data_IF_592112038652
#
_entry.id   IF_592112038652
#
_cell.length_a   1.000
_cell.length_b   1.000
_cell.length_c   1.000
_cell.angle_alpha   90.00
_cell.angle_beta   90.00
_cell.angle_gamma   90.00
#
_symmetry.space_group_name_H-M   'P 1'
#
loop_
_entity.id
_entity.type
_entity.pdbx_description
1 polymer ?
#
# COMPACT_ATOMS: atom_id res chain seq x y z
N UNK A 1 -8.95 60.57 -34.32
CA UNK A 1 -9.68 59.47 -33.24
C UNK A 1 -9.44 57.53 -32.92
N UNK A 2 -9.94 57.10 -34.70
CA UNK A 2 -9.40 55.96 -34.38
C UNK A 2 -8.13 54.98 -34.21
N UNK A 3 -7.15 55.75 -34.78
CA UNK A 3 -5.47 55.60 -34.43
C UNK A 3 -5.84 55.24 -32.74
N UNK A 4 -6.10 56.31 -32.39
CA UNK A 4 -5.83 56.28 -30.88
C UNK A 4 -6.61 55.25 -30.00
N UNK A 5 -7.55 55.50 -30.24
CA UNK A 5 -8.24 54.03 -29.65
C UNK A 5 -7.90 52.34 -30.06
N UNK A 6 -6.96 52.46 -30.89
CA UNK A 6 -5.95 50.99 -31.86
C UNK A 6 -5.42 50.80 -30.76
N UNK A 7 -4.33 52.16 -30.57
CA UNK A 7 -3.05 52.30 -30.12
C UNK A 7 -3.42 51.81 -28.61
N UNK A 8 -4.70 52.82 -28.06
CA UNK A 8 -4.68 52.41 -26.77
C UNK A 8 -5.55 51.15 -26.15
N UNK A 9 -6.15 50.47 -27.44
CA UNK A 9 -6.38 49.09 -27.09
C UNK A 9 -5.15 48.03 -27.41
N UNK A 10 -4.50 48.06 -28.16
CA UNK A 10 -3.05 47.47 -28.39
C UNK A 10 -2.34 47.14 -27.24
N UNK A 11 -1.84 48.61 -25.99
CA UNK A 11 -1.95 48.61 -25.13
C UNK A 11 -2.16 47.69 -24.09
N UNK A 12 -3.25 48.26 -23.75
CA UNK A 12 -4.40 47.23 -22.87
C UNK A 12 -4.32 45.63 -23.23
N UNK A 13 -3.81 45.46 -24.12
CA UNK A 13 -3.98 44.38 -24.68
C UNK A 13 -2.40 43.67 -24.40
N UNK A 14 -1.41 44.37 -24.90
CA UNK A 14 -0.25 43.79 -24.06
C UNK A 14 0.20 43.82 -22.79
N UNK A 15 -0.37 44.69 -21.90
CA UNK A 15 -0.55 44.86 -20.55
C UNK A 15 -1.39 43.76 -19.68
N UNK A 16 -2.21 43.19 -20.45
CA UNK A 16 -3.24 42.01 -20.17
C UNK A 16 -2.38 40.72 -20.30
N UNK A 17 -1.68 40.58 -21.44
CA UNK A 17 -0.91 39.39 -21.61
C UNK A 17 0.10 39.49 -21.25
N UNK A 18 0.56 40.68 -20.75
CA UNK A 18 1.92 40.50 -19.42
C UNK A 18 1.75 39.91 -18.46
N UNK A 19 0.52 40.52 -17.93
CA UNK A 19 -0.01 39.98 -16.48
C UNK A 19 -0.28 38.74 -16.35
N UNK A 20 -1.45 38.59 -17.00
CA UNK A 20 -1.12 36.86 -17.15
C UNK A 20 0.26 36.04 -17.70
N UNK A 21 0.86 36.41 -18.17
CA UNK A 21 2.12 35.43 -18.36
C UNK A 21 2.89 35.48 -17.21
N UNK A 22 2.91 36.77 -16.43
CA UNK A 22 3.41 36.95 -15.25
C UNK A 22 3.11 35.83 -14.15
N UNK A 23 1.84 35.73 -13.82
CA UNK A 23 0.42 35.24 -12.99
C UNK A 23 0.85 33.36 -13.52
N UNK A 24 0.76 33.21 -14.87
CA UNK A 24 1.29 32.05 -15.01
C UNK A 24 2.89 31.10 -14.25
N UNK A 25 3.62 32.29 -14.76
CA UNK A 25 4.59 31.72 -14.07
C UNK A 25 5.25 31.72 -12.51
N UNK A 26 4.74 32.55 -12.03
CA UNK A 26 4.17 32.81 -10.54
C UNK A 26 3.61 31.25 -10.40
N UNK A 27 2.19 31.22 -10.68
CA UNK A 27 1.97 29.99 -10.59
C UNK A 27 2.73 28.35 -10.60
N UNK A 28 3.55 28.21 -12.10
CA UNK A 28 4.37 27.41 -11.60
C UNK A 28 5.24 27.12 -11.22
N UNK A 29 5.94 27.91 -10.75
CA UNK A 29 6.84 28.25 -9.84
C UNK A 29 6.23 28.26 -7.79
N UNK A 30 5.36 28.35 -8.31
CA UNK A 30 4.65 28.16 -6.98
C UNK A 30 4.92 26.94 -6.15
N UNK A 31 5.51 27.25 -4.85
CA UNK A 31 5.64 26.18 -3.70
C UNK A 31 4.99 26.18 -2.79
N UNK A 32 4.45 25.49 -1.91
CA UNK A 32 3.42 25.57 -0.98
C UNK A 32 4.35 26.08 0.47
N UNK A 33 4.17 26.66 1.41
CA UNK A 33 4.89 27.50 2.20
C UNK A 33 4.92 26.11 3.21
N UNK A 34 6.06 25.63 3.81
CA UNK A 34 6.44 24.55 4.71
C UNK A 34 6.40 24.88 6.27
N UNK A 35 5.46 23.76 6.80
CA UNK A 35 4.85 24.30 8.07
C UNK A 35 6.42 23.77 9.46
N UNK A 36 7.03 23.21 8.96
CA UNK A 36 8.29 22.55 9.78
C UNK A 36 9.30 23.80 9.62
N UNK A 37 9.70 24.58 10.24
CA UNK A 37 10.72 25.61 10.34
C UNK A 37 9.61 26.52 10.51
N UNK A 38 9.00 27.31 9.82
CA UNK A 38 8.02 28.53 10.11
C UNK A 38 7.82 28.88 11.04
N UNK A 39 8.09 30.20 11.49
CA UNK A 39 8.46 30.99 12.89
C UNK A 39 6.34 31.99 12.98
N UNK A 40 6.61 32.07 14.25
CA UNK A 40 5.54 33.06 14.80
C UNK A 40 6.23 34.04 16.00
N UNK A 41 5.96 35.46 15.52
CA UNK A 41 6.62 35.97 16.73
C UNK A 41 4.82 36.49 17.57
N UNK A 42 5.71 35.72 19.21
CA UNK A 42 4.62 35.66 20.22
C UNK A 42 4.97 36.24 21.74
N UNK A 43 4.35 37.11 21.87
CA UNK A 43 4.97 37.81 23.36
C UNK A 43 4.56 37.14 24.54
N UNK A 44 3.73 36.01 24.25
CA UNK A 44 3.44 35.09 25.68
C UNK A 44 4.31 33.55 24.66
N UNK A 45 4.37 32.91 25.64
CA UNK A 45 5.70 31.54 25.71
C UNK A 45 4.46 30.37 26.24
N UNK A 46 2.90 30.62 25.60
CA UNK A 46 2.18 29.70 25.88
C UNK A 46 2.22 29.08 23.99
N UNK A 47 2.39 27.88 24.68
CA UNK A 47 2.55 26.93 23.34
C UNK A 47 1.11 27.24 22.43
N UNK A 48 0.04 27.17 22.76
CA UNK A 48 -1.63 27.31 22.56
C UNK A 48 -1.82 28.87 21.96
N UNK A 49 -1.48 29.85 22.56
CA UNK A 49 -1.95 31.04 21.53
C UNK A 49 -0.39 31.10 20.92
N UNK A 50 0.56 30.88 20.69
CA UNK A 50 1.36 30.74 19.73
C UNK A 50 0.99 29.68 18.63
N UNK A 51 0.32 28.73 18.63
CA UNK A 51 -0.18 27.92 17.76
C UNK A 51 -1.57 28.59 17.00
N UNK A 52 -2.33 29.12 17.81
CA UNK A 52 -3.79 29.94 17.75
C UNK A 52 -3.30 31.04 16.49
N UNK A 53 -2.08 32.11 17.07
CA UNK A 53 -1.40 33.17 16.08
C UNK A 53 -1.00 32.66 14.72
N UNK A 54 0.32 31.45 15.16
CA UNK A 54 0.98 30.93 13.67
C UNK A 54 -0.39 30.60 12.66
N UNK A 55 -1.37 29.62 13.13
CA UNK A 55 -2.40 29.04 12.20
C UNK A 55 -3.05 30.20 11.22
N UNK A 56 -3.49 31.41 12.08
CA UNK A 56 -4.25 32.49 11.13
C UNK A 56 -3.42 32.68 10.08
N UNK A 57 -2.05 32.77 10.54
CA UNK A 57 -1.05 33.88 9.66
C UNK A 57 -0.67 32.76 8.58
N UNK A 58 -0.34 31.42 8.88
CA UNK A 58 -0.12 30.33 7.69
C UNK A 58 -1.30 30.26 6.80
N UNK A 59 -2.30 30.72 7.38
CA UNK A 59 -3.68 30.37 6.41
C UNK A 59 -4.11 31.63 5.66
N UNK A 60 -3.85 32.24 5.98
CA UNK A 60 -3.82 33.61 5.14
C UNK A 60 -3.01 34.04 3.84
N UNK A 61 -1.90 33.20 3.83
CA UNK A 61 -0.96 33.03 3.06
C UNK A 61 -1.83 32.46 1.54
N UNK A 62 -2.81 31.37 1.39
CA UNK A 62 -3.35 30.82 0.91
C UNK A 62 -4.28 31.93 0.25
N UNK A 63 -5.04 33.03 0.33
CA UNK A 63 -5.51 34.27 0.04
C UNK A 63 -4.35 35.19 -0.67
N UNK A 64 -4.03 34.68 -2.40
CA UNK A 64 -3.76 35.72 -2.62
C UNK A 64 -3.28 35.97 -4.53
N UNK A 65 -3.44 37.03 -5.07
CA UNK A 65 -3.47 36.51 -6.71
C UNK A 65 -2.08 35.95 -6.94
N UNK A 66 -1.29 35.47 -6.60
CA UNK A 66 -0.05 34.69 -7.06
C UNK A 66 -0.07 32.93 -6.53
N UNK A 67 -0.74 33.13 -5.68
CA UNK A 67 -1.70 31.14 -5.25
C UNK A 67 -2.53 31.01 -6.58
N UNK A 68 -2.05 29.89 -6.67
CA UNK A 68 -2.76 29.23 -7.89
C UNK A 68 -3.99 28.63 -7.45
N UNK A 69 -5.07 28.53 -7.67
CA UNK A 69 -6.26 28.70 -7.52
C UNK A 69 -6.12 27.06 -6.92
N UNK A 70 -5.85 26.01 -7.53
CA UNK A 70 -5.68 24.81 -6.50
C UNK A 70 -5.52 25.00 -5.05
N UNK A 71 -4.39 25.81 -4.83
CA UNK A 71 -4.25 26.66 -2.83
C UNK A 71 -4.99 26.87 -2.49
N UNK A 72 -5.93 28.08 -2.92
CA UNK A 72 -6.80 28.85 -2.34
C UNK A 72 -7.60 28.26 -1.29
N UNK A 73 -7.68 28.64 -0.57
CA UNK A 73 -8.48 28.38 1.09
C UNK A 73 -9.44 29.92 1.31
N UNK A 74 -10.66 29.52 1.62
CA UNK A 74 -11.65 31.03 1.44
C UNK A 74 -11.61 31.11 2.74
N UNK A 75 -11.21 30.37 3.65
CA UNK A 75 -11.68 29.97 5.66
C UNK A 75 -10.66 29.02 6.12
N UNK A 76 -10.00 29.16 6.86
CA UNK A 76 -9.71 28.22 8.17
C UNK A 76 -10.03 28.74 9.78
N UNK A 77 -10.26 27.45 10.53
CA UNK A 77 -10.41 27.74 11.53
C UNK A 77 -9.92 26.38 12.59
N UNK A 78 -9.46 26.21 13.42
CA UNK A 78 -9.63 25.34 14.67
C UNK A 78 -11.01 24.57 15.36
N UNK A 79 -10.96 23.84 15.35
CA UNK A 79 -11.78 23.35 16.23
C UNK A 79 -12.10 22.47 17.49
N UNK A 80 -10.39 22.12 17.57
CA UNK A 80 -9.86 21.86 18.72
C UNK A 80 -8.47 21.71 19.16
N UNK A 81 -8.18 22.35 20.25
CA UNK A 81 -6.62 21.88 20.48
C UNK A 81 -6.82 21.23 21.77
N UNK A 82 -5.32 20.75 22.40
CA UNK A 82 -4.93 19.93 22.94
C UNK A 82 -3.85 19.90 23.38
N UNK A 83 -3.20 19.69 24.62
CA UNK A 83 -1.63 20.11 24.98
C UNK A 83 -1.08 18.96 25.21
N UNK A 84 -0.08 18.04 24.41
CA UNK A 84 -0.09 16.64 25.15
C UNK A 84 1.52 16.99 25.32
N UNK A 85 1.91 15.91 26.20
CA UNK A 85 2.91 15.97 27.16
C UNK A 85 4.29 15.06 27.42
N UNK A 86 3.59 13.82 26.31
CA UNK A 86 4.71 12.51 26.84
C UNK A 86 5.44 12.21 26.26
N UNK A 87 5.83 13.12 25.37
CA UNK A 87 7.70 12.58 24.61
C UNK A 87 8.65 13.93 25.39
N UNK A 88 8.38 14.12 26.16
CA UNK A 88 9.37 15.14 27.23
C UNK A 88 9.21 16.27 27.15
N UNK A 89 8.27 17.14 26.18
CA UNK A 89 8.33 18.21 25.85
C UNK A 89 6.45 18.74 25.63
N UNK A 90 6.36 19.90 25.78
CA UNK A 90 4.91 19.78 25.10
C UNK A 90 4.67 19.80 23.72
N UNK A 91 3.64 19.04 23.05
CA UNK A 91 3.27 18.62 21.89
C UNK A 91 1.88 19.95 21.67
N UNK A 92 1.23 20.41 20.99
CA UNK A 92 -0.07 20.64 20.20
C UNK A 92 -0.88 20.31 19.66
N UNK A 93 -1.57 19.10 19.70
CA UNK A 93 -2.50 18.83 18.76
C UNK A 93 -3.88 19.90 18.36
N UNK A 94 -3.87 20.00 17.32
CA UNK A 94 -4.93 21.13 16.34
C UNK A 94 -6.18 20.13 15.57
N UNK A 95 -7.46 20.17 15.87
CA UNK A 95 -8.41 20.03 14.70
C UNK A 95 -8.47 21.07 14.01
N UNK A 96 -8.91 20.95 13.01
CA UNK A 96 -9.43 22.24 12.33
C UNK A 96 -9.91 22.14 11.07
N UNK A 97 -11.01 22.87 10.43
CA UNK A 97 -11.63 22.79 9.07
C UNK A 97 -11.22 24.02 8.42
N UNK A 98 -10.76 23.58 6.95
CA UNK A 98 -10.67 24.10 5.65
C UNK A 98 -12.07 24.25 5.19
N UNK A 99 -12.12 25.86 4.32
CA UNK A 99 -13.18 25.86 3.38
C UNK A 99 -12.55 26.23 2.71
N UNK A 100 -12.73 25.40 1.39
CA UNK A 100 -11.94 25.82 -0.49
C UNK A 100 -12.87 26.00 -1.32
N UNK A 101 -12.48 26.70 -2.24
CA UNK A 101 -13.25 27.17 -3.65
C UNK A 101 -13.20 25.81 -4.42
N UNK A 102 -14.07 25.79 -4.83
CA UNK A 102 -14.80 24.33 -5.82
C UNK A 102 -13.53 23.78 -6.93
N UNK A 103 -12.72 22.50 -6.59
CA UNK A 103 -11.81 22.55 -7.62
C UNK A 103 -10.23 22.79 -6.95
N UNK A 104 -10.14 23.29 -5.49
CA UNK A 104 -9.08 23.39 -4.56
C UNK A 104 -8.48 22.37 -3.94
N UNK A 105 -8.33 21.10 -5.15
CA UNK A 105 -7.58 19.88 -4.73
C UNK A 105 -6.49 20.08 -4.10
N UNK A 106 -5.09 20.81 -4.39
CA UNK A 106 -3.96 20.62 -3.88
C UNK A 106 -3.80 20.64 -2.61
N UNK A 107 -4.16 22.05 -2.04
CA UNK A 107 -4.26 22.20 -0.57
C UNK A 107 -4.79 20.58 0.18
N UNK A 108 -6.04 20.61 -0.42
CA UNK A 108 -6.39 19.43 0.19
C UNK A 108 -5.90 17.57 0.14
N UNK A 109 -4.47 17.37 -0.34
CA UNK A 109 -3.35 16.88 -0.47
C UNK A 109 -2.71 16.83 0.31
N UNK A 110 -2.03 18.49 -0.24
CA UNK A 110 -0.80 18.43 0.41
C UNK A 110 -0.70 18.95 2.34
N UNK A 111 -2.03 18.92 2.63
CA UNK A 111 -2.74 18.77 3.81
C UNK A 111 -2.88 17.61 4.86
N UNK A 112 -3.21 16.81 3.70
CA UNK A 112 -3.87 15.12 3.88
C UNK A 112 -5.35 15.58 4.62
N UNK A 113 -6.12 16.69 3.77
CA UNK A 113 -7.07 16.95 4.82
C UNK A 113 -8.89 15.65 4.23
N UNK A 114 -9.34 15.52 5.17
CA UNK A 114 -10.38 14.77 4.69
C UNK A 114 -11.69 15.07 4.41
N UNK A 115 -12.41 15.06 3.38
CA UNK A 115 -14.15 15.13 2.80
C UNK A 115 -14.83 15.37 3.71
N UNK A 116 -16.04 16.08 4.12
CA UNK A 116 -16.74 16.27 4.88
C UNK A 116 -18.12 16.25 4.47
N UNK A 117 -19.38 15.81 4.97
CA UNK A 117 -20.28 15.85 4.00
C UNK A 117 -20.64 17.16 3.59
N UNK A 118 -20.30 18.15 4.26
CA UNK A 118 -20.57 19.91 4.05
C UNK A 118 -19.32 20.18 2.55
N UNK A 119 -20.34 19.86 1.57
CA UNK A 119 -19.15 20.11 -0.11
C UNK A 119 -18.14 21.17 0.49
N UNK A 120 -16.93 21.29 -0.16
CA UNK A 120 -16.08 22.44 0.11
C UNK A 120 -15.51 22.56 1.52
N UNK A 121 -16.25 21.60 2.76
CA UNK A 121 -15.09 21.88 3.99
C UNK A 121 -14.94 20.56 4.24
N UNK A 122 -13.47 20.82 4.54
CA UNK A 122 -12.52 19.67 4.65
C UNK A 122 -11.77 19.49 6.65
N UNK A 123 -11.88 18.65 7.28
CA UNK A 123 -11.26 18.53 8.50
C UNK A 123 -10.03 18.31 8.42
N UNK A 124 -8.45 18.37 8.95
CA UNK A 124 -7.47 17.88 9.28
C UNK A 124 -6.84 18.21 10.49
N UNK A 125 -6.04 17.02 10.87
CA UNK A 125 -5.35 17.05 12.32
C UNK A 125 -3.96 17.29 11.97
N UNK A 126 -3.53 18.00 12.79
CA UNK A 126 -1.73 17.90 13.32
C UNK A 126 -1.22 17.91 14.52
N UNK A 127 -0.31 17.77 14.63
CA UNK A 127 0.22 17.69 16.00
C UNK A 127 1.83 18.85 15.73
N UNK A 128 1.98 19.43 16.59
CA UNK A 128 2.71 20.78 16.45
C UNK A 128 3.90 21.15 17.71
N UNK A 129 5.20 20.91 17.26
CA UNK A 129 6.18 21.54 18.45
C UNK A 129 6.64 22.74 18.36
N UNK A 130 6.99 23.67 19.19
CA UNK A 130 7.76 24.55 19.36
C UNK A 130 9.08 24.92 19.77
N UNK A 131 9.79 25.75 19.34
CA UNK A 131 11.10 26.17 19.97
C UNK A 131 11.18 27.67 20.10
N UNK A 132 12.24 27.80 21.06
CA UNK A 132 12.25 29.61 21.03
C UNK A 132 13.24 29.59 20.17
N UNK A 133 13.20 30.63 18.93
CA UNK A 133 14.34 31.48 17.96
C UNK A 133 14.37 32.56 17.78
N UNK A 134 14.60 33.23 19.25
CA UNK A 134 14.89 34.44 19.48
C UNK A 134 13.63 34.92 20.87
N UNK A 135 13.73 36.08 21.03
CA UNK A 135 13.01 36.73 21.53
C UNK A 135 11.45 36.82 21.14
N UNK A 136 10.71 36.72 21.43
CA UNK A 136 9.32 36.48 21.26
C UNK A 136 9.27 36.17 19.87
N UNK A 137 10.13 35.34 19.44
CA UNK A 137 10.13 34.88 18.17
C UNK A 137 9.91 32.94 18.42
N UNK A 138 8.73 32.04 17.54
CA UNK A 138 9.04 30.58 18.08
C UNK A 138 9.07 29.75 16.59
N UNK A 139 9.52 28.90 16.31
CA UNK A 139 9.70 27.75 15.39
C UNK A 139 9.17 26.92 15.59
N UNK A 140 8.16 26.33 14.43
CA UNK A 140 7.57 25.11 14.48
C UNK A 140 9.01 23.76 14.41
N UNK A 141 9.38 23.27 15.63
CA UNK A 141 10.23 22.03 15.18
C UNK A 141 9.91 20.82 14.86
N UNK A 142 8.83 20.62 15.10
CA UNK A 142 7.92 19.36 14.43
C UNK A 142 6.78 19.69 14.40
N UNK A 143 6.40 18.58 13.34
CA UNK A 143 5.10 18.51 13.10
C UNK A 143 4.90 17.35 12.46
N UNK A 144 3.71 16.23 12.86
CA UNK A 144 3.32 14.65 12.77
C UNK A 144 1.62 15.08 12.78
N UNK A 145 1.40 13.45 11.98
CA UNK A 145 -0.23 13.14 12.60
C UNK A 145 -0.50 12.91 13.91
N UNK A 146 -1.59 12.73 14.67
CA UNK A 146 -2.09 12.32 16.08
C UNK A 146 -1.47 10.71 15.91
N UNK A 147 -1.45 10.19 15.31
CA UNK A 147 -0.92 8.73 14.55
C UNK A 147 0.29 8.25 14.70
N UNK A 148 1.01 9.40 14.43
CA UNK A 148 2.46 9.40 14.39
C UNK A 148 3.53 10.15 15.89
N UNK A 149 2.39 10.83 16.40
CA UNK A 149 2.40 11.09 18.01
C UNK A 149 2.57 9.78 19.12
N UNK A 150 1.58 9.28 18.82
CA UNK A 150 0.95 8.08 19.54
C UNK A 150 1.94 6.96 19.70
N UNK A 151 2.69 6.67 18.54
CA UNK A 151 3.58 5.69 18.36
C UNK A 151 4.98 6.03 18.87
N UNK A 152 5.21 7.31 18.97
CA UNK A 152 6.68 7.81 19.78
C UNK A 152 6.15 7.79 21.18
N UNK A 153 5.04 7.63 21.95
CA UNK A 153 4.69 7.75 23.17
C UNK A 153 5.55 6.60 23.80
N UNK A 154 6.01 6.81 24.99
CA UNK A 154 6.51 6.35 25.96
C UNK A 154 5.52 4.59 26.42
N UNK A 155 4.42 5.43 26.56
CA UNK A 155 3.29 3.97 26.77
C UNK A 155 3.33 2.96 25.51
N UNK A 156 3.34 3.60 24.12
CA UNK A 156 3.03 2.63 22.93
C UNK A 156 3.75 2.03 22.90
N UNK A 157 5.11 2.11 23.12
CA UNK A 157 6.56 2.00 22.81
C UNK A 157 6.77 0.48 23.80
N UNK A 158 6.61 1.29 25.53
CA UNK A 158 6.37 0.23 25.90
C UNK A 158 5.54 -1.29 26.37
N UNK A 159 4.24 -0.91 25.79
CA UNK A 159 3.31 -1.57 25.54
C UNK A 159 3.80 -2.87 24.37
N UNK A 160 4.91 -2.49 23.57
CA UNK A 160 5.58 -3.17 22.28
C UNK A 160 6.75 -3.93 22.62
N UNK A 161 7.57 -3.25 23.85
CA UNK A 161 8.76 -4.08 24.66
C UNK A 161 7.92 -5.13 25.56
N UNK A 162 6.86 -4.98 26.29
CA UNK A 162 6.58 -5.69 27.19
C UNK A 162 6.30 -7.39 26.40
N UNK A 163 7.21 -8.14 26.22
CA UNK A 163 6.80 -9.88 25.86
C UNK A 163 5.49 -10.21 26.48
N UNK A 164 4.66 -10.00 25.66
CA UNK A 164 2.89 -10.68 26.25
C UNK A 164 3.61 -12.32 26.08
N UNK A 165 3.70 -12.23 27.82
CA UNK A 165 3.40 -13.72 27.49
C UNK A 165 2.17 -14.44 27.83
N UNK A 166 1.32 -13.83 27.28
CA UNK A 166 -0.24 -14.49 26.90
C UNK A 166 0.25 -15.62 26.66
N UNK A 167 -0.13 -16.84 26.43
CA UNK A 167 0.18 -17.91 25.88
C UNK A 167 -1.54 -18.02 24.71
N UNK A 168 -1.13 -17.81 23.54
CA UNK A 168 -1.74 -17.59 22.08
C UNK A 168 -2.84 -19.14 22.15
N UNK A 169 -3.96 -19.07 22.62
CA UNK A 169 -4.66 -19.77 22.30
C UNK A 169 -5.03 -20.27 20.49
N UNK A 170 -4.46 -19.94 19.60
CA UNK A 170 -4.99 -19.73 18.49
C UNK A 170 -4.01 -21.03 17.84
N UNK A 171 -4.97 -22.41 18.00
CA UNK A 171 -4.68 -23.37 17.56
C UNK A 171 -5.14 -23.39 15.41
N UNK A 172 -4.03 -23.55 15.12
CA UNK A 172 -4.27 -23.75 13.80
C UNK A 172 -3.89 -25.42 13.15
N UNK A 173 -5.06 -25.55 12.32
CA UNK A 173 -4.83 -26.49 11.47
C UNK A 173 -3.62 -27.05 10.41
N UNK A 174 -3.23 -26.02 10.30
CA UNK A 174 -1.72 -26.08 9.53
C UNK A 174 -0.39 -25.50 10.36
N UNK A 175 0.42 -26.93 10.35
CA UNK A 175 1.69 -26.52 11.06
C UNK A 175 2.56 -25.82 10.90
N UNK A 176 2.58 -24.94 10.13
CA UNK A 176 3.49 -23.37 9.65
C UNK A 176 2.18 -22.71 8.40
N UNK A 177 2.49 -21.68 9.04
CA UNK A 177 1.54 -20.74 8.73
C UNK A 177 2.05 -18.72 9.59
N UNK A 178 1.47 -17.78 9.52
CA UNK A 178 1.73 -16.72 9.60
C UNK A 178 0.59 -16.22 10.36
N UNK A 179 0.93 -15.50 11.50
CA UNK A 179 0.03 -14.34 12.60
C UNK A 179 -0.20 -12.95 12.42
N UNK A 180 -0.82 -12.26 12.45
CA UNK A 180 -0.75 -10.95 12.74
C UNK A 180 -1.61 -10.61 14.10
N UNK A 181 -0.68 -10.17 15.04
CA UNK A 181 -1.60 -9.44 16.59
C UNK A 181 -0.85 -8.22 16.87
N UNK A 182 -1.70 -7.10 17.28
CA UNK A 182 -1.24 -6.06 17.95
C UNK A 182 -0.21 -5.24 16.86
N UNK A 183 -0.19 -5.37 15.39
CA UNK A 183 0.72 -4.78 14.78
C UNK A 183 1.99 -5.30 14.55
N UNK A 184 1.98 -7.01 15.02
CA UNK A 184 3.43 -7.56 14.95
C UNK A 184 3.19 -8.59 13.63
N UNK A 185 3.85 -9.36 12.93
CA UNK A 185 3.47 -10.68 12.32
C UNK A 185 4.73 -11.60 12.74
N UNK A 186 4.15 -12.57 12.76
CA UNK A 186 4.43 -13.75 13.41
C UNK A 186 4.24 -15.14 12.81
N UNK A 187 5.42 -16.22 12.56
CA UNK A 187 5.28 -17.26 11.89
C UNK A 187 5.41 -18.61 12.92
N UNK A 188 4.89 -19.31 12.92
CA UNK A 188 4.89 -20.74 13.25
C UNK A 188 5.07 -21.96 12.58
N UNK A 189 5.44 -22.94 13.41
CA UNK A 189 6.49 -24.04 12.72
C UNK A 189 5.83 -25.35 13.27
N UNK A 190 4.92 -25.46 14.34
CA UNK A 190 4.18 -25.97 15.14
C UNK A 190 3.09 -25.95 15.41
N UNK A 191 2.06 -25.63 14.45
CA UNK A 191 0.58 -25.43 14.71
C UNK A 191 0.46 -24.57 15.96
N UNK A 192 1.14 -23.45 16.09
CA UNK A 192 0.76 -22.17 16.70
C UNK A 192 1.15 -22.42 19.14
N UNK A 193 2.01 -23.66 19.05
CA UNK A 193 2.36 -23.90 20.13
C UNK A 193 3.81 -23.33 20.20
N UNK A 194 4.53 -22.57 19.60
CA UNK A 194 4.97 -21.29 19.83
C UNK A 194 5.32 -20.08 18.64
N UNK A 195 5.61 -19.16 18.45
CA UNK A 195 5.87 -18.06 17.39
C UNK A 195 7.08 -17.56 17.27
N UNK A 196 7.54 -16.82 16.33
CA UNK A 196 8.56 -16.28 16.22
C UNK A 196 8.51 -15.16 15.29
N UNK A 197 9.29 -13.86 15.61
CA UNK A 197 8.59 -12.30 15.35
C UNK A 197 9.49 -12.65 13.89
N UNK A 198 8.66 -11.97 13.26
CA UNK A 198 9.12 -11.24 11.27
C UNK A 198 9.92 -9.90 12.13
N UNK A 199 10.83 -9.49 12.13
CA UNK A 199 12.03 -7.86 12.27
C UNK A 199 11.14 -6.97 11.69
N UNK A 200 10.01 -6.06 11.95
CA UNK A 200 9.95 -5.26 11.11
C UNK A 200 8.36 -5.63 10.02
N UNK A 201 8.13 -6.77 10.54
CA UNK A 201 7.42 -7.74 9.21
C UNK A 201 6.00 -7.04 9.20
N UNK A 202 5.45 -6.62 9.95
CA UNK A 202 4.01 -6.10 9.73
C UNK A 202 3.88 -4.72 9.44
N UNK A 203 5.10 -3.68 9.34
CA UNK A 203 4.97 -2.52 8.89
C UNK A 203 5.42 -2.50 7.05
N UNK A 204 6.71 -3.28 7.21
CA UNK A 204 7.46 -3.55 5.60
C UNK A 204 6.17 -4.67 5.01
N UNK A 205 5.41 -5.20 4.77
CA UNK A 205 4.69 -6.61 4.27
C UNK A 205 3.50 -6.70 4.26
N UNK A 206 2.92 -5.91 5.53
CA UNK A 206 1.36 -5.66 5.35
C UNK A 206 0.86 -4.74 5.30
N UNK A 207 1.50 -3.68 5.50
CA UNK A 207 1.43 -2.51 5.25
C UNK A 207 1.32 -1.94 3.34
N UNK A 208 2.01 -2.88 2.43
CA UNK A 208 2.20 -2.70 1.12
C UNK A 208 0.71 -2.01 0.38
N UNK A 209 0.86 -1.36 -0.59
CA UNK A 209 -0.01 -0.69 -1.39
C UNK A 209 -0.96 0.67 -0.57
N UNK A 210 -0.83 1.72 -1.16
CA UNK A 210 -1.71 2.90 -0.75
C UNK A 210 -2.09 2.69 0.96
N UNK A 211 -0.98 2.78 1.71
CA UNK A 211 -1.43 2.92 2.90
C UNK A 211 -2.28 1.56 3.45
N UNK A 212 -3.40 1.06 3.46
CA UNK A 212 -3.81 0.63 4.13
C UNK A 212 -2.84 -0.50 4.58
N UNK A 213 -3.01 -1.15 5.87
CA UNK A 213 -2.71 -2.40 6.09
C UNK A 213 -3.81 -3.74 5.90
N UNK A 214 -3.13 -4.70 5.16
CA UNK A 214 -3.86 -5.54 4.70
C UNK A 214 -3.49 -7.10 5.77
N UNK A 215 -4.33 -7.27 6.77
CA UNK A 215 -3.75 -8.15 8.03
C UNK A 215 -3.61 -9.90 7.44
N UNK A 216 -4.73 -9.95 6.27
CA UNK A 216 -3.93 -10.89 5.08
C UNK A 216 -2.85 -11.17 4.31
N UNK A 217 -2.09 -11.81 4.14
CA UNK A 217 -1.15 -11.64 3.12
C UNK A 217 -1.98 -12.43 1.81
N UNK A 218 -2.10 -11.76 0.65
CA UNK A 218 -2.02 -12.70 -0.48
C UNK A 218 -1.60 -14.10 -0.66
N UNK A 219 -1.95 -15.13 -1.11
CA UNK A 219 -1.22 -16.29 -1.30
C UNK A 219 -0.27 -16.36 -2.40
N UNK A 220 0.49 -16.96 -2.64
CA UNK A 220 1.65 -17.22 -3.22
C UNK A 220 2.80 -15.61 -3.19
N UNK A 221 2.20 -14.87 -2.12
CA UNK A 221 3.50 -13.73 -1.56
C UNK A 221 4.34 -14.05 -0.84
N UNK A 222 4.16 -15.13 0.26
CA UNK A 222 5.24 -15.72 1.07
C UNK A 222 5.32 -17.14 1.23
N UNK A 223 6.29 -17.23 1.42
CA UNK A 223 6.68 -19.25 1.86
C UNK A 223 6.99 -19.25 3.43
N UNK A 224 6.58 -20.59 4.00
CA UNK A 224 6.69 -21.15 5.40
C UNK A 224 6.97 -22.53 5.35
N UNK A 225 7.76 -22.65 5.53
CA UNK A 225 8.50 -24.15 5.53
C UNK A 225 9.48 -24.43 6.31
N UNK A 226 9.66 -25.49 7.04
CA UNK A 226 10.88 -25.97 7.87
C UNK A 226 12.06 -25.44 7.47
N UNK A 227 12.84 -25.65 6.00
CA UNK A 227 13.67 -25.01 5.39
C UNK A 227 14.11 -23.73 5.11
N UNK A 228 13.15 -22.79 4.55
CA UNK A 228 12.82 -21.55 4.24
C UNK A 228 11.63 -21.30 4.40
N UNK A 229 11.39 -19.48 5.14
CA UNK A 229 10.72 -18.61 4.88
C UNK A 229 10.74 -17.81 4.72
N UNK A 230 9.80 -16.99 3.75
CA UNK A 230 10.53 -15.67 3.41
C UNK A 230 9.13 -14.88 3.06
N UNK A 231 9.50 -13.18 3.01
CA UNK A 231 8.11 -12.74 2.70
C UNK A 231 8.62 -11.78 1.66
N UNK A 232 7.82 -11.10 0.94
CA UNK A 232 8.51 -9.68 -0.41
C UNK A 232 8.06 -8.70 0.42
N UNK A 233 8.97 -7.82 0.45
CA UNK A 233 8.74 -6.42 1.19
C UNK A 233 9.42 -5.59 0.55
N UNK A 234 8.15 -4.63 -0.76
CA UNK A 234 8.66 -3.73 -1.91
C UNK A 234 10.00 -4.55 -2.52
N UNK A 235 10.85 -3.99 -2.56
CA UNK A 235 12.16 -4.64 -3.76
C UNK A 235 12.72 -5.18 -2.89
N UNK A 236 12.42 -5.69 -1.57
CA UNK A 236 13.45 -6.91 -1.37
C UNK A 236 12.88 -8.64 -0.63
N UNK A 237 13.69 -9.59 -0.27
CA UNK A 237 13.19 -10.51 0.24
C UNK A 237 13.25 -10.54 1.53
N UNK A 238 13.10 -10.61 2.74
CA UNK A 238 13.58 -10.75 3.78
C UNK A 238 12.80 -12.59 4.02
N UNK A 239 14.02 -13.14 4.61
CA UNK A 239 13.98 -14.21 4.54
C UNK A 239 14.69 -15.32 5.99
N UNK A 240 14.73 -15.90 6.37
CA UNK A 240 15.25 -16.93 7.27
C UNK A 240 15.39 -18.57 6.65
N UNK A 241 16.33 -18.83 7.26
CA UNK A 241 16.76 -20.42 6.51
C UNK A 241 16.94 -21.57 7.69
N UNK A 242 16.60 -21.24 9.06
CA UNK A 242 16.95 -21.53 10.03
C UNK A 242 15.44 -21.34 11.52
N UNK A 243 14.21 -21.39 10.50
CA UNK A 243 12.80 -21.10 11.20
C UNK A 243 12.69 -20.17 12.22
N UNK A 244 13.03 -18.77 11.32
CA UNK A 244 13.24 -17.61 12.24
C UNK A 244 14.01 -17.36 13.20
N UNK A 245 15.09 -18.04 13.83
CA UNK A 245 16.54 -17.81 14.63
C UNK A 245 17.35 -16.66 13.95
N UNK A 246 17.67 -16.63 12.81
CA UNK A 246 18.10 -15.42 11.74
C UNK A 246 17.26 -15.01 10.95
N UNK A 247 17.29 -13.65 10.87
CA UNK A 247 16.30 -13.26 9.79
C UNK A 247 17.77 -12.95 8.32
N UNK A 248 17.61 -11.71 7.42
CA UNK A 248 18.21 -11.59 6.42
C UNK A 248 17.30 -10.98 4.85
N UNK A 249 17.83 -9.79 4.49
CA UNK A 249 17.25 -9.22 2.89
C UNK A 249 18.30 -9.62 2.53
N UNK A 250 17.26 -9.99 1.25
CA UNK A 250 17.99 -10.23 -0.05
C UNK A 250 17.61 -9.17 -1.12
N UNK A 251 18.25 -7.95 -1.91
CA UNK A 251 17.82 -7.25 -2.47
C UNK A 251 17.34 -7.60 -3.93
N UNK A 252 16.05 -7.82 -4.35
CA UNK A 252 15.21 -8.04 -5.62
C UNK A 252 15.58 -7.51 -7.14
N UNK A 253 15.09 -5.78 -6.45
CA UNK A 253 15.26 -4.94 -7.53
C UNK A 253 15.53 -3.84 -6.77
N UNK A 254 16.73 -3.09 -7.74
CA UNK A 254 17.79 -1.76 -7.16
C UNK A 254 16.22 -0.70 -7.21
N UNK A 255 15.43 -0.44 -7.84
CA UNK A 255 14.34 0.65 -7.81
C UNK A 255 13.01 0.52 -8.68
N UNK A 256 12.12 1.32 -8.43
CA UNK A 256 11.06 1.53 -9.30
C UNK A 256 9.36 1.35 -8.47
N UNK A 257 8.63 1.16 -9.22
CA UNK A 257 7.32 0.59 -8.67
C UNK A 257 7.59 -1.13 -8.00
N UNK A 258 7.09 -1.31 -7.12
CA UNK A 258 6.72 -2.69 -6.25
C UNK A 258 5.97 -3.26 -5.44
N UNK A 259 4.59 -4.16 -6.07
CA UNK A 259 3.26 -3.77 -5.50
C UNK A 259 3.54 -5.76 -5.93
N UNK A 260 2.29 -6.51 -5.15
CA UNK A 260 1.29 -7.49 -5.63
C UNK A 260 2.28 -8.72 -5.69
N UNK A 261 3.38 -8.88 -4.66
CA UNK A 261 4.15 -9.79 -5.07
C UNK A 261 3.93 -11.53 -4.74
N UNK A 262 4.86 -12.44 -5.70
CA UNK A 262 4.17 -13.44 -5.50
C UNK A 262 5.60 -14.26 -5.02
N UNK A 263 5.80 -15.43 -4.35
CA UNK A 263 7.04 -16.08 -4.00
C UNK A 263 6.96 -17.47 -4.19
N UNK A 264 7.90 -18.11 -4.92
CA UNK A 264 7.57 -19.67 -5.09
C UNK A 264 9.44 -19.68 -4.91
N UNK A 265 9.54 -21.24 -4.20
CA UNK A 265 11.07 -21.68 -4.18
C UNK A 265 10.55 -23.07 -5.01
N UNK A 266 11.59 -23.14 -5.77
CA UNK A 266 11.89 -24.05 -6.87
C UNK A 266 13.34 -25.06 -5.96
N UNK A 267 13.48 -25.91 -6.63
CA UNK A 267 15.16 -26.99 -6.36
C UNK A 267 16.30 -26.02 -7.05
N UNK A 268 15.77 -25.53 -8.05
CA UNK A 268 16.13 -24.55 -8.83
C UNK A 268 17.02 -23.09 -8.38
N UNK A 269 16.35 -22.68 -7.19
CA UNK A 269 16.46 -21.37 -7.05
C UNK A 269 14.90 -20.74 -6.62
N UNK A 270 14.98 -19.69 -6.28
CA UNK A 270 13.99 -19.03 -5.81
C UNK A 270 13.28 -17.72 -6.69
N UNK A 271 12.03 -17.54 -6.95
CA UNK A 271 11.02 -16.76 -8.21
C UNK A 271 10.34 -15.97 -7.42
N UNK A 272 10.32 -14.68 -7.31
CA UNK A 272 9.58 -13.65 -7.23
C UNK A 272 9.13 -12.74 -8.43
N UNK A 273 7.90 -13.06 -8.57
CA UNK A 273 7.22 -12.08 -9.20
C UNK A 273 6.12 -10.83 -8.40
N UNK A 274 6.67 -9.91 -9.36
CA UNK A 274 6.18 -8.15 -9.05
C UNK A 274 5.60 -7.63 -9.51
N UNK A 275 4.32 -6.34 -9.93
CA UNK A 275 4.29 -5.54 -10.46
C UNK A 275 5.52 -4.67 -10.65
N UNK A 276 5.88 -4.37 -11.55
CA UNK A 276 7.05 -3.66 -11.31
C UNK A 276 6.79 -2.25 -12.05
N UNK A 277 5.66 -1.78 -13.16
CA UNK A 277 5.19 -0.36 -13.37
C UNK A 277 4.10 -0.41 -13.22
N UNK A 278 3.20 0.26 -12.91
CA UNK A 278 1.06 0.95 -13.35
C UNK A 278 1.19 1.92 -14.01
N UNK A 279 0.59 1.30 -15.48
CA UNK A 279 -0.19 2.63 -15.95
C UNK A 279 -1.73 2.54 -16.61
N UNK A 280 -2.00 3.39 -16.58
CA UNK A 280 -3.62 3.68 -17.28
C UNK A 280 -4.50 2.36 -16.17
N UNK A 281 -3.95 1.88 -14.51
CA UNK A 281 -5.27 1.32 -14.07
C UNK A 281 -4.49 -0.24 -14.83
N UNK A 282 -3.63 -0.67 -14.92
CA UNK A 282 -2.63 -1.71 -15.09
C UNK A 282 -1.83 -2.01 -14.88
N UNK A 283 -1.77 -2.81 -13.78
CA UNK A 283 -0.19 -3.19 -13.26
C UNK A 283 0.81 -4.18 -14.59
N UNK A 284 1.93 -4.03 -14.41
CA UNK A 284 2.72 -4.66 -15.31
C UNK A 284 3.51 -5.38 -14.83
N UNK A 285 4.01 -7.02 -14.70
CA UNK A 285 5.02 -7.61 -13.96
C UNK A 285 5.95 -8.15 -14.68
N UNK A 286 6.88 -8.37 -13.74
CA UNK A 286 8.15 -9.22 -14.38
C UNK A 286 8.22 -10.29 -12.69
N UNK A 287 9.31 -11.35 -13.81
CA UNK A 287 9.67 -12.48 -12.81
C UNK A 287 10.87 -11.97 -12.41
N UNK A 288 11.21 -12.14 -11.41
CA UNK A 288 13.07 -11.99 -10.85
C UNK A 288 13.55 -13.53 -10.32
N UNK A 289 14.44 -13.84 -10.89
CA UNK A 289 15.11 -15.25 -10.39
C UNK A 289 16.55 -15.23 -9.39
N UNK A 290 16.84 -16.26 -8.63
CA UNK A 290 18.14 -15.96 -7.73
C UNK A 290 18.10 -17.45 -7.59
N UNK A 291 19.70 -18.20 -8.17
CA UNK A 291 20.37 -19.51 -7.28
C UNK A 291 20.34 -19.27 -5.55
N UNK A 292 21.00 -18.31 -5.28
CA UNK A 292 21.67 -17.92 -4.57
C UNK A 292 21.41 -16.50 -3.23
N UNK A 293 19.99 -16.33 -3.31
CA UNK A 293 19.55 -15.07 -2.48
C UNK A 293 20.28 -13.98 -2.77
N UNK A 294 21.52 -13.67 -3.80
CA UNK A 294 21.96 -12.61 -3.99
C UNK A 294 22.30 -11.89 -5.03
N UNK A 295 22.37 -12.84 -5.96
CA UNK A 295 22.30 -12.46 -7.76
C UNK A 295 21.20 -12.68 -8.47
N UNK A 296 20.24 -12.02 -8.41
CA UNK A 296 18.60 -11.51 -9.56
C UNK A 296 18.63 -11.19 -10.95
N UNK A 297 18.23 -12.38 -11.60
CA UNK A 297 17.97 -12.05 -13.03
C UNK A 297 16.62 -12.15 -13.43
N UNK A 298 15.94 -10.90 -14.46
CA UNK A 298 14.65 -10.72 -15.00
C UNK A 298 14.43 -12.03 -16.07
N UNK A 299 13.41 -12.68 -15.76
CA UNK A 299 12.74 -13.57 -16.83
C UNK A 299 11.19 -12.46 -17.36
N UNK A 300 11.59 -12.31 -18.55
CA UNK A 300 10.50 -11.80 -18.81
C UNK A 300 9.71 -12.24 -19.46
N UNK A 301 8.18 -11.78 -19.42
CA UNK A 301 6.77 -12.28 -19.30
C UNK A 301 6.44 -11.91 -20.86
N UNK A 302 5.61 -13.01 -21.87
CA UNK A 302 5.14 -12.72 -23.20
C UNK A 302 4.23 -11.39 -22.83
N UNK A 303 4.30 -10.29 -23.82
CA UNK A 303 3.31 -9.19 -23.74
C UNK A 303 2.05 -8.92 -23.11
N UNK A 304 1.09 -10.00 -24.06
CA UNK A 304 0.40 -10.31 -23.38
C UNK A 304 -0.29 -10.97 -21.72
N UNK A 305 0.83 -11.42 -21.36
CA UNK A 305 0.55 -11.88 -19.85
C UNK A 305 1.97 -10.87 -18.49
N UNK A 306 2.35 -9.98 -19.20
CA UNK A 306 2.55 -8.97 -18.31
C UNK A 306 1.71 -8.15 -17.67
N UNK A 307 0.70 -8.27 -17.82
CA UNK A 307 -0.53 -7.06 -17.04
C UNK A 307 -1.36 -7.74 -15.92
N UNK A 308 -2.32 -7.29 -15.19
CA UNK A 308 -2.86 -7.68 -14.18
C UNK A 308 -2.77 -9.39 -13.94
N UNK A 309 -1.78 -9.50 -13.22
CA UNK A 309 -1.85 -11.05 -12.69
C UNK A 309 -2.51 -11.14 -11.39
N UNK A 310 -3.52 -12.46 -11.76
CA UNK A 310 -4.11 -12.93 -10.31
C UNK A 310 -3.37 -13.67 -9.45
N UNK A 311 -2.99 -14.37 -10.07
CA UNK A 311 -1.40 -15.88 -9.49
C UNK A 311 -0.16 -15.83 -10.31
N UNK A 312 1.08 -15.81 -9.62
CA UNK A 312 2.26 -16.62 -10.22
C UNK A 312 2.57 -17.61 -9.26
N UNK A 313 3.21 -19.04 -9.70
CA UNK A 313 3.90 -19.86 -8.79
C UNK A 313 4.39 -20.68 -9.80
N UNK A 314 5.54 -21.18 -8.84
CA UNK A 314 6.57 -22.05 -9.45
C UNK A 314 6.93 -23.19 -8.96
N UNK A 315 7.20 -24.57 -9.57
CA UNK A 315 6.84 -25.65 -8.88
C UNK A 315 8.07 -26.36 -8.28
N UNK A 316 8.51 -27.21 -7.31
CA UNK A 316 9.40 -27.61 -6.98
C UNK A 316 10.52 -28.11 -8.15
N UNK A 317 10.29 -28.56 -9.39
CA UNK A 317 10.92 -28.70 -10.86
C UNK A 317 11.16 -27.98 -11.50
N UNK A 318 10.94 -26.56 -11.50
CA UNK A 318 11.23 -25.21 -12.52
C UNK A 318 10.18 -25.12 -13.15
N UNK A 319 8.93 -25.58 -13.38
CA UNK A 319 7.98 -25.11 -14.08
C UNK A 319 7.39 -24.24 -13.27
N UNK A 320 6.96 -22.49 -14.28
CA UNK A 320 6.92 -21.39 -13.47
C UNK A 320 5.09 -21.17 -14.39
N UNK A 321 4.13 -20.97 -13.35
CA UNK A 321 2.73 -20.70 -13.63
C UNK A 321 2.44 -19.04 -13.77
N UNK A 322 1.34 -18.75 -14.97
CA UNK A 322 1.32 -17.43 -14.64
C UNK A 322 -0.69 -17.27 -15.09
N UNK A 323 -1.28 -16.43 -14.36
CA UNK A 323 -2.80 -16.55 -14.30
C UNK A 323 -3.31 -15.16 -14.28
N UNK A 324 -4.21 -14.98 -15.16
CA UNK A 324 -4.65 -13.83 -15.05
C UNK A 324 -6.51 -14.15 -15.11
N UNK A 325 -7.25 -13.35 -15.30
CA UNK A 325 -8.94 -13.49 -15.30
C UNK A 325 -8.69 -14.30 -16.08
N UNK A 326 -9.65 -15.48 -16.56
CA UNK A 326 -9.81 -16.61 -17.82
C UNK A 326 -8.74 -17.47 -18.49
N UNK A 327 -7.39 -16.65 -18.34
CA UNK A 327 -6.02 -16.98 -19.01
C UNK A 327 -5.18 -17.57 -17.86
N UNK A 328 -4.27 -18.69 -18.39
CA UNK A 328 -3.07 -19.09 -17.51
C UNK A 328 -2.32 -19.73 -18.68
N UNK A 329 -0.77 -19.44 -18.14
CA UNK A 329 0.20 -20.06 -18.89
C UNK A 329 1.37 -20.78 -18.38
N UNK A 330 2.13 -21.57 -19.00
CA UNK A 330 3.05 -22.17 -18.42
C UNK A 330 4.40 -22.20 -19.00
N UNK A 331 5.54 -22.32 -18.37
CA UNK A 331 6.93 -22.47 -18.81
C UNK A 331 7.32 -23.76 -18.10
N UNK A 332 8.12 -24.75 -19.44
CA UNK A 332 8.60 -25.69 -18.93
C UNK A 332 10.15 -25.73 -18.92
N UNK A 333 10.52 -24.85 -19.28
CA UNK A 333 11.96 -24.35 -19.59
C UNK A 333 12.59 -23.60 -18.93
N UNK A 334 11.83 -22.74 -17.67
CA UNK A 334 12.64 -21.72 -16.86
C UNK A 334 12.18 -19.98 -17.46
N UNK A 335 11.13 -20.28 -18.55
CA UNK A 335 10.65 -18.85 -18.80
C UNK A 335 11.55 -18.30 -20.36
N UNK A 336 12.37 -19.46 -21.13
CA UNK A 336 12.47 -19.78 -22.36
C UNK A 336 11.26 -19.75 -23.98
N UNK A 337 10.15 -20.43 -23.33
CA UNK A 337 9.12 -20.52 -23.83
C UNK A 337 7.90 -20.69 -23.04
N UNK A 338 6.82 -20.13 -23.80
CA UNK A 338 5.45 -20.54 -23.03
C UNK A 338 4.28 -21.05 -23.75
N UNK A 339 3.29 -21.80 -22.88
CA UNK A 339 2.10 -22.68 -23.63
C UNK A 339 1.00 -22.28 -23.14
N UNK A 340 0.01 -22.04 -23.25
CA UNK A 340 -1.30 -21.65 -22.48
C UNK A 340 -1.90 -22.75 -22.17
N UNK A 341 -2.44 -22.68 -20.32
CA UNK A 341 -3.41 -23.54 -20.29
C UNK A 341 -4.82 -23.41 -20.26
N UNK A 342 -5.54 -24.58 -20.99
CA UNK A 342 -7.03 -24.04 -20.61
C UNK A 342 -7.82 -25.02 -19.53
N UNK A 343 -8.06 -24.81 -18.79
CA UNK A 343 -8.81 -25.68 -17.73
C UNK A 343 -10.25 -25.76 -17.80
N UNK A 344 -10.14 -27.10 -17.58
CA UNK A 344 -11.50 -27.83 -18.19
C UNK A 344 -13.09 -26.71 -17.29
N UNK A 345 -13.97 -26.93 -17.94
CA UNK A 345 -15.10 -26.50 -17.65
C UNK A 345 -15.71 -27.07 -16.45
N UNK A 346 -16.53 -26.52 -15.35
CA UNK A 346 -17.22 -27.28 -14.38
C UNK A 346 -18.42 -27.65 -15.05
N UNK A 347 -18.81 -28.55 -15.82
CA UNK A 347 -20.16 -29.00 -16.42
C UNK A 347 -20.99 -28.90 -15.36
N UNK A 348 -21.24 -29.16 -14.21
CA UNK A 348 -22.73 -29.80 -13.50
C UNK A 348 -23.00 -28.23 -13.15
N UNK A 349 -21.84 -27.56 -12.47
CA UNK A 349 -21.88 -25.77 -12.33
C UNK A 349 -22.65 -24.93 -13.22
N UNK A 350 -21.74 -25.09 -14.51
CA UNK A 350 -22.18 -24.63 -15.55
C UNK A 350 -23.44 -24.95 -16.33
N UNK A 351 -23.87 -26.06 -16.10
CA UNK A 351 -25.62 -26.64 -16.86
C UNK A 351 -26.54 -26.02 -15.87
N UNK A 352 -26.24 -26.17 -14.72
CA UNK A 352 -26.94 -25.20 -13.04
C UNK A 352 -27.46 -23.96 -13.58
N UNK A 353 -25.92 -23.30 -13.52
CA UNK A 353 -25.92 -21.62 -13.56
C UNK A 353 -25.98 -20.85 -15.14
N UNK A 354 -25.96 -21.53 -16.11
CA UNK A 354 -26.07 -21.30 -17.52
C UNK A 354 -24.34 -20.31 -17.84
N UNK A 355 -23.59 -20.82 -16.89
CA UNK A 355 -21.76 -20.40 -17.36
C UNK A 355 -21.34 -20.79 -16.26
N UNK A 356 -20.16 -20.59 -16.52
CA UNK A 356 -19.14 -21.24 -15.63
C UNK A 356 -18.61 -19.75 -14.37
N UNK A 357 -18.66 -19.84 -13.29
CA UNK A 357 -18.62 -18.78 -12.60
C UNK A 357 -16.84 -18.53 -11.69
N UNK A 358 -16.32 -19.53 -11.95
CA UNK A 358 -14.47 -20.08 -11.63
C UNK A 358 -13.78 -19.48 -12.87
N UNK A 359 -13.64 -17.92 -12.94
CA UNK A 359 -12.46 -17.15 -13.88
C UNK A 359 -11.26 -17.01 -13.47
N UNK A 360 -11.21 -16.62 -12.19
CA UNK A 360 -9.53 -16.12 -11.41
C UNK A 360 -9.26 -16.83 -10.36
N UNK A 361 -8.00 -17.43 -11.38
CA UNK A 361 -6.93 -17.99 -10.26
C UNK A 361 -6.68 -17.42 -9.73
N UNK A 362 -6.91 -17.73 -7.85
CA UNK A 362 -6.39 -17.56 -6.46
C UNK A 362 -5.14 -17.81 -6.13
N UNK A 363 -5.23 -19.33 -6.27
CA UNK A 363 -3.56 -19.73 -5.29
C UNK A 363 -3.14 -21.12 -6.28
N UNK A 364 -2.29 -21.59 -5.89
CA UNK A 364 -1.72 -22.46 -6.93
C UNK A 364 -0.73 -23.31 -5.22
N UNK A 365 -0.80 -24.49 -5.04
CA UNK A 365 0.42 -24.89 -4.73
C UNK A 365 0.34 -26.71 -5.21
N UNK A 366 1.84 -27.23 -4.54
CA UNK A 366 2.47 -28.77 -4.71
C UNK A 366 2.52 -29.37 -3.98
N UNK A 367 1.53 -30.63 -3.66
CA UNK A 367 1.26 -31.41 -3.11
C UNK A 367 1.80 -32.67 -3.32
N UNK A 368 2.90 -33.88 -2.39
CA UNK A 368 3.11 -35.17 -3.25
C UNK A 368 3.00 -35.49 -4.73
N UNK A 369 3.68 -34.04 -5.35
CA UNK A 369 4.14 -34.03 -7.15
C UNK A 369 3.07 -33.55 -7.87
N UNK A 370 1.75 -33.34 -7.68
CA UNK A 370 0.58 -32.90 -7.51
C UNK A 370 0.53 -31.41 -7.53
N UNK A 371 0.17 -30.37 -8.86
CA UNK A 371 -0.18 -29.25 -8.85
C UNK A 371 -1.80 -29.12 -8.82
N UNK A 372 -2.21 -28.54 -7.67
CA UNK A 372 -3.54 -27.88 -7.51
C UNK A 372 -3.76 -26.53 -7.43
N UNK A 373 -4.46 -25.74 -8.32
CA UNK A 373 -5.25 -24.80 -8.56
C UNK A 373 -6.54 -24.74 -7.75
N UNK A 374 -6.89 -23.50 -7.22
CA UNK A 374 -7.65 -23.07 -6.74
C UNK A 374 -8.13 -21.78 -7.32
N UNK A 375 -9.53 -21.94 -8.05
CA UNK A 375 -10.43 -20.89 -9.27
C UNK A 375 -11.22 -20.76 -8.27
N UNK A 376 -11.34 -19.22 -8.01
CA UNK A 376 -12.77 -18.37 -7.74
C UNK A 376 -12.97 -17.57 -8.32
N UNK A 377 -13.81 -16.34 -8.34
CA UNK A 377 -15.03 -15.60 -9.23
C UNK A 377 -14.12 -14.58 -9.14
N UNK A 378 -13.28 -13.59 -8.74
CA UNK A 378 -12.69 -12.78 -8.56
C UNK A 378 -13.45 -12.05 -7.66
N UNK A 379 -13.65 -10.11 -8.09
CA UNK A 379 -14.22 -9.15 -6.77
C UNK A 379 -15.31 -9.11 -7.04
N UNK A 380 -16.10 -9.65 -8.20
CA UNK A 380 -17.56 -9.04 -8.39
C UNK A 380 -18.32 -10.69 -8.40
N UNK A 381 -17.47 -11.72 -7.93
CA UNK A 381 -18.42 -13.05 -8.13
C UNK A 381 -19.17 -12.91 -6.67
N UNK A 382 -20.73 -14.12 -6.87
CA UNK A 382 -21.99 -13.83 -6.06
C UNK A 382 -22.86 -15.38 -6.14
N UNK A 383 -22.02 -16.48 -6.32
CA UNK A 383 -22.03 -17.85 -6.13
C UNK A 383 -21.43 -18.28 -5.11
N UNK A 384 -22.28 -18.54 -4.40
CA UNK A 384 -22.42 -19.08 -2.84
C UNK A 384 -23.13 -20.38 -2.64
N UNK A 385 -22.22 -21.10 -1.72
CA UNK A 385 -22.28 -22.55 -1.13
C UNK A 385 -22.28 -22.43 0.31
N UNK A 386 -23.44 -23.13 0.80
CA UNK A 386 -23.10 -23.26 2.15
C UNK A 386 -22.93 -21.57 3.30
N UNK A 387 -23.23 -20.49 2.22
CA UNK A 387 -23.19 -19.00 2.93
C UNK A 387 -21.72 -18.92 2.52
N UNK A 388 -20.84 -19.07 1.89
CA UNK A 388 -19.52 -18.54 1.49
C UNK A 388 -19.20 -18.31 0.00
N UNK A 389 -18.66 -17.77 -0.63
CA UNK A 389 -18.26 -17.75 -1.98
C UNK A 389 -17.57 -19.42 -2.43
N UNK A 390 -18.13 -19.50 -3.69
CA UNK A 390 -17.31 -21.36 -3.93
C UNK A 390 -16.38 -20.59 -4.37
N UNK A 391 -15.54 -21.69 -4.94
CA UNK A 391 -14.14 -22.10 -5.77
C UNK A 391 -14.06 -23.49 -6.36
N UNK A 392 -13.34 -23.32 -7.16
CA UNK A 392 -13.23 -24.64 -7.99
C UNK A 392 -11.85 -25.18 -8.06
N UNK A 393 -11.83 -26.47 -7.40
CA UNK A 393 -10.48 -27.26 -7.24
C UNK A 393 -10.20 -28.08 -8.08
N UNK A 394 -9.00 -27.88 -8.69
CA UNK A 394 -8.37 -28.44 -9.46
C UNK A 394 -6.87 -28.98 -9.39
N UNK A 395 -6.80 -29.97 -10.02
CA UNK A 395 -5.51 -30.63 -10.33
C UNK A 395 -4.86 -31.37 -11.32
N UNK A 396 -3.50 -31.12 -11.38
CA UNK A 396 -2.77 -31.62 -12.74
C UNK A 396 -1.28 -32.64 -12.46
N UNK A 397 -1.25 -33.80 -12.64
CA UNK A 397 -0.08 -34.56 -12.29
C UNK A 397 0.99 -33.83 -13.28
N UNK A 398 1.10 -33.80 -14.41
CA UNK A 398 1.92 -33.18 -15.63
C UNK A 398 2.12 -31.94 -15.41
N UNK A 399 1.50 -31.09 -14.73
CA UNK A 399 1.29 -29.69 -14.73
C UNK A 399 0.64 -28.79 -16.06
N UNK A 400 -0.28 -29.48 -17.21
CA UNK A 400 -0.21 -29.02 -18.22
C UNK A 400 -1.82 -29.56 -18.41
N UNK A 401 -2.18 -30.82 -17.89
CA UNK A 401 -3.35 -31.02 -18.38
C UNK A 401 -4.48 -31.34 -17.22
N UNK A 402 -4.93 -30.45 -16.17
CA UNK A 402 -5.82 -30.43 -15.06
C UNK A 402 -7.02 -31.16 -15.46
N UNK A 403 -7.72 -31.74 -14.26
CA UNK A 403 -8.90 -32.17 -13.87
C UNK A 403 -9.60 -31.59 -12.69
N UNK A 404 -11.48 -30.58 -13.09
CA UNK A 404 -11.87 -30.78 -11.86
C UNK A 404 -11.71 -31.74 -10.42
N UNK A 405 -11.63 -31.50 -9.63
CA UNK A 405 -11.62 -32.26 -8.78
C UNK A 405 -12.68 -31.88 -7.69
N UNK A 406 -13.20 -30.39 -7.05
CA UNK A 406 -14.29 -30.49 -6.33
C UNK A 406 -14.63 -29.25 -6.22
N UNK A 407 -15.77 -28.48 -6.03
CA UNK A 407 -15.95 -27.42 -5.56
C UNK A 407 -15.86 -27.29 -3.54
N UNK A 408 -14.91 -25.63 -3.46
CA UNK A 408 -14.94 -25.91 -2.18
C UNK A 408 -15.45 -24.63 -1.52
N UNK A 409 -15.28 -24.33 -0.32
CA UNK A 409 -15.83 -23.14 0.19
C UNK A 409 -14.72 -21.81 0.23
N UNK A 410 -14.64 -20.84 0.52
CA UNK A 410 -13.43 -19.85 -0.02
C UNK A 410 -12.99 -20.01 1.45
N UNK A 411 -12.17 -20.32 1.93
CA UNK A 411 -11.73 -20.26 3.58
C UNK A 411 -11.10 -19.30 3.82
N UNK A 412 -10.64 -18.24 3.17
CA UNK A 412 -10.24 -16.70 3.40
C UNK A 412 -11.21 -16.35 4.48
N UNK A 413 -10.24 -15.96 5.74
CA UNK A 413 -11.07 -15.50 6.47
C UNK A 413 -11.33 -14.51 7.02
N UNK A 414 -12.75 -14.20 7.30
CA UNK A 414 -13.83 -13.29 7.13
C UNK A 414 -12.66 -11.97 8.09
N UNK A 415 -12.69 -10.56 6.53
CA UNK A 415 -11.96 -9.74 7.56
C UNK A 415 -12.88 -8.76 9.06
N UNK A 416 -12.59 -9.16 10.52
CA UNK A 416 -13.65 -9.08 11.48
C UNK A 416 -13.67 -7.35 11.33
N UNK A 417 -14.89 -6.75 10.38
CA UNK A 417 -15.59 -5.41 10.49
C UNK A 417 -15.05 -4.61 12.20
#
# INVERSE_FOLDING_TARGET
>A
MKKIIFTAAAVILALGLSVTGLLMYAWHEYEMPQIVGDTVENESSDPEEITRKWFSQYFEQFDGWVVPYHYHVVNARITGMETLNDLGRPYIQIDYEVYTPVGARGIVRELELMETETRRLYTGQMVLSWEADGEDVYRIADKMTPVQYQILTPEFQKERQEPQTEHFEMKTDEPMTYYIRDGVLYVTYDSGESFVEVPDGYERICSQGNGTYNELLPYNSYVITEEFTGFVAGHSLLYSMDRGETWKESRVRQSGYAADPFLSVAESGYYVTMAVDRSLGSDYYATCYSEDLENWTSISLPDAFCTNLTCSFWTKDGKGYYAKREEMLVTLDGGDTFQDIVLPETEEIADELGFDPFDTVEKMYEEDGILYVIVGQGEDGDYIRDGKLAEALYQSEDGVNFSFVEEIADDTPEQAG
#
